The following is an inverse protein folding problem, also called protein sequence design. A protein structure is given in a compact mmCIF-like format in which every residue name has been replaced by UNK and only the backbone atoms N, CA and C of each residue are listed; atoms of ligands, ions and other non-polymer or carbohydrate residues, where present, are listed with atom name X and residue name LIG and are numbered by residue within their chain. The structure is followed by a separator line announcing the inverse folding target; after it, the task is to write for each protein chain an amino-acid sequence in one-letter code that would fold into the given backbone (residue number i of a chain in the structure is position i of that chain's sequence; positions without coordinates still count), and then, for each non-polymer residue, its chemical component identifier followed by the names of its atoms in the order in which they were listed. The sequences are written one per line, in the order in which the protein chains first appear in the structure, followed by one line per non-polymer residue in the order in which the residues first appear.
data_IF_553753626358
#
_entry.id   IF_553753626358
#
_cell.length_a   1.000
_cell.length_b   1.000
_cell.length_c   1.000
_cell.angle_alpha   90.00
_cell.angle_beta   90.00
_cell.angle_gamma   90.00
#
_symmetry.space_group_name_H-M   'P 1'
#
loop_
_entity.id
_entity.type
_entity.pdbx_description
1 polymer ?
#
# COMPACT_ATOMS: atom_id res chain seq x y z
N UNK A 1 2.93 -27.32 8.58
CA UNK A 1 3.97 -27.98 9.26
C UNK A 1 3.35 -29.34 10.13
N UNK A 2 4.09 -30.46 10.27
CA UNK A 2 3.72 -31.42 10.76
C UNK A 2 5.00 -31.88 12.37
N UNK A 3 4.55 -32.14 13.42
CA UNK A 3 5.16 -32.47 14.74
C UNK A 3 5.33 -33.65 14.79
N UNK A 4 6.73 -34.33 15.17
CA UNK A 4 6.28 -35.69 15.66
C UNK A 4 7.31 -35.58 16.82
N UNK A 5 6.57 -36.17 17.72
CA UNK A 5 7.19 -36.45 18.90
C UNK A 5 8.08 -37.93 19.11
N UNK A 6 9.36 -37.85 19.84
CA UNK A 6 10.58 -39.06 19.33
C UNK A 6 10.57 -39.65 20.85
N UNK A 7 10.41 -40.86 20.79
CA UNK A 7 10.06 -41.57 21.88
C UNK A 7 11.60 -42.01 22.61
N UNK A 8 12.07 -41.29 24.29
CA UNK A 8 13.32 -41.97 24.63
C UNK A 8 14.40 -41.12 23.58
N UNK A 9 14.03 -39.91 23.20
CA UNK A 9 15.46 -39.36 22.19
C UNK A 9 15.99 -40.45 21.34
N UNK A 10 15.38 -41.24 20.51
CA UNK A 10 15.73 -42.40 19.52
C UNK A 10 14.49 -41.49 18.39
N UNK A 11 15.69 -41.26 17.03
CA UNK A 11 14.50 -41.00 15.64
C UNK A 11 13.99 -41.66 14.97
N UNK A 12 14.41 -43.32 15.59
CA UNK A 12 13.98 -44.36 15.30
C UNK A 12 12.35 -44.60 15.71
N UNK A 13 11.48 -43.63 16.60
CA UNK A 13 10.32 -44.24 17.16
C UNK A 13 10.03 -42.57 17.37
N UNK A 14 9.09 -42.32 16.16
CA UNK A 14 8.57 -40.69 16.14
C UNK A 14 6.85 -41.11 15.40
N UNK A 15 6.07 -40.11 16.77
CA UNK A 15 4.87 -40.40 16.48
C UNK A 15 4.39 -39.04 15.95
N UNK A 16 3.85 -39.16 15.00
CA UNK A 16 2.92 -37.87 14.39
C UNK A 16 1.65 -37.13 15.42
N UNK A 17 2.17 -35.82 15.47
CA UNK A 17 1.39 -34.96 16.55
C UNK A 17 0.30 -34.50 15.57
N UNK A 18 -1.17 -34.59 15.93
CA UNK A 18 -2.19 -33.85 14.73
C UNK A 18 -2.28 -32.50 15.06
N UNK A 19 -2.03 -31.55 14.40
CA UNK A 19 -2.48 -30.17 14.66
C UNK A 19 -4.31 -30.51 15.20
N UNK A 20 -4.46 -29.51 15.88
CA UNK A 20 -5.91 -29.12 16.27
C UNK A 20 -6.21 -27.58 15.72
N UNK A 21 -7.40 -27.56 15.52
CA UNK A 21 -8.00 -25.99 15.09
C UNK A 21 -7.90 -25.60 16.88
N UNK A 22 -8.27 -24.41 16.93
CA UNK A 22 -8.63 -23.54 18.28
C UNK A 22 -10.08 -24.20 19.16
N UNK A 23 -11.05 -24.19 17.65
CA UNK A 23 -12.42 -24.94 18.80
C UNK A 23 -12.10 -26.25 19.43
N UNK A 24 -11.08 -27.15 18.47
CA UNK A 24 -10.48 -28.79 19.21
C UNK A 24 -10.17 -28.55 20.15
N UNK A 25 -9.37 -27.78 20.06
CA UNK A 25 -8.47 -27.50 21.38
C UNK A 25 -9.36 -27.53 22.99
N UNK A 26 -10.87 -26.40 22.37
CA UNK A 26 -11.62 -25.68 23.26
C UNK A 26 -11.32 -24.75 23.70
N UNK A 27 -10.40 -23.84 23.17
CA UNK A 27 -10.58 -22.38 23.02
C UNK A 27 -11.61 -21.96 21.90
N UNK A 28 -11.47 -20.08 22.56
CA UNK A 28 -12.32 -19.27 21.67
C UNK A 28 -11.52 -18.49 20.95
N UNK A 29 -11.70 -17.63 20.21
CA UNK A 29 -10.94 -16.48 19.62
C UNK A 29 -10.66 -15.28 20.27
N UNK A 30 -11.60 -15.03 21.28
CA UNK A 30 -11.07 -14.29 22.69
C UNK A 30 -9.95 -14.70 23.18
N UNK A 31 -9.93 -16.30 23.62
CA UNK A 31 -8.92 -16.34 24.58
C UNK A 31 -7.72 -16.37 23.72
N UNK A 32 -7.59 -16.88 22.29
CA UNK A 32 -6.27 -16.68 21.53
C UNK A 32 -5.70 -15.20 21.53
N UNK A 33 -7.28 -14.28 21.05
CA UNK A 33 -6.85 -12.61 20.50
C UNK A 33 -6.15 -12.00 22.10
N UNK A 34 -7.18 -12.43 23.07
CA UNK A 34 -6.40 -11.78 24.23
C UNK A 34 -4.30 -12.29 25.02
N UNK A 35 -4.25 -13.99 24.50
CA UNK A 35 -3.06 -14.11 24.70
C UNK A 35 -2.41 -13.59 23.80
N UNK A 36 -2.64 -13.02 22.93
CA UNK A 36 -1.70 -12.56 21.82
C UNK A 36 -1.45 -11.29 22.16
N UNK A 37 -2.74 -10.46 22.42
CA UNK A 37 -2.77 -8.97 22.64
C UNK A 37 -1.64 -8.78 24.14
N UNK A 38 -1.49 -9.81 24.97
CA UNK A 38 -0.88 -9.67 26.40
C UNK A 38 0.42 -9.70 25.96
N UNK A 39 0.77 -10.57 25.04
CA UNK A 39 2.09 -11.09 24.43
C UNK A 39 2.89 -11.05 23.02
N UNK A 40 2.03 -9.87 22.72
CA UNK A 40 2.02 -9.62 21.02
C UNK A 40 4.02 -9.47 20.53
N UNK A 41 4.67 -9.28 21.41
CA UNK A 41 6.11 -9.02 21.08
C UNK A 41 6.87 -10.06 20.81
N UNK A 42 5.83 -11.73 21.09
CA UNK A 42 6.37 -12.95 20.85
C UNK A 42 6.00 -13.19 20.15
N UNK A 43 4.62 -12.75 19.73
CA UNK A 43 4.18 -13.55 18.72
C UNK A 43 4.84 -12.63 17.20
N UNK A 44 5.02 -11.35 17.37
CA UNK A 44 5.31 -10.67 16.17
C UNK A 44 6.17 -9.31 16.93
N UNK A 45 7.28 -9.77 16.82
CA UNK A 45 8.46 -9.27 16.94
C UNK A 45 8.70 -7.78 16.70
N UNK A 46 8.49 -6.64 17.27
CA UNK A 46 8.80 -4.86 17.08
C UNK A 46 7.10 -4.62 16.85
N UNK A 47 6.25 -5.35 17.09
CA UNK A 47 4.94 -5.06 17.65
C UNK A 47 4.91 -4.43 18.79
N UNK A 48 3.81 -3.42 19.32
CA UNK A 48 3.27 -2.63 20.91
C UNK A 48 1.68 -3.35 20.37
N UNK A 49 0.99 -3.85 21.58
CA UNK A 49 -0.50 -3.47 21.58
C UNK A 49 -0.92 -1.94 22.10
N UNK A 50 -1.77 -1.51 21.14
CA UNK A 50 -2.50 -0.46 21.49
C UNK A 50 -3.90 -0.87 22.25
N UNK A 51 -4.40 -1.65 21.78
CA UNK A 51 -6.05 -1.83 22.62
C UNK A 51 -6.59 -3.22 21.43
N UNK A 52 -7.38 -3.69 22.30
CA UNK A 52 -8.32 -4.83 22.13
C UNK A 52 -9.84 -4.18 22.16
N UNK A 53 -10.51 -4.86 20.65
CA UNK A 53 -11.75 -4.85 21.01
C UNK A 53 -12.07 -2.93 20.47
N UNK A 54 -11.15 -2.18 20.08
CA UNK A 54 -11.17 -1.08 19.36
C UNK A 54 -12.12 -0.75 18.39
N UNK A 55 -12.99 0.48 18.83
CA UNK A 55 -13.95 1.09 18.15
C UNK A 55 -14.14 2.54 18.56
N UNK A 56 -14.25 2.93 17.69
CA UNK A 56 -14.25 5.01 18.25
C UNK A 56 -15.12 5.35 16.38
N UNK A 57 -16.06 4.21 16.31
CA UNK A 57 -17.20 5.15 15.24
C UNK A 57 -18.53 4.83 15.45
N UNK A 58 -19.14 6.30 15.52
CA UNK A 58 -19.92 6.36 16.50
C UNK A 58 -21.41 5.38 15.32
N UNK A 59 -21.36 4.88 14.54
CA UNK A 59 -22.33 4.29 13.47
C UNK A 59 -21.92 2.71 13.56
N UNK A 60 -20.96 2.59 14.23
CA UNK A 60 -20.40 0.90 13.97
C UNK A 60 -20.50 -0.06 15.56
N UNK A 61 -21.27 -1.12 15.65
CA UNK A 61 -21.04 -2.14 16.99
C UNK A 61 -19.54 -2.47 16.53
N UNK A 62 -18.44 -2.66 15.12
CA UNK A 62 -17.82 -3.46 14.67
C UNK A 62 -16.80 -3.11 15.40
N UNK A 63 -15.58 -3.69 16.03
CA UNK A 63 -14.49 -3.53 16.67
C UNK A 63 -13.11 -4.52 15.95
N UNK A 64 -12.25 -3.73 16.08
CA UNK A 64 -11.19 -4.07 15.78
C UNK A 64 -10.37 -5.15 16.96
N UNK A 65 -10.13 -6.70 16.46
CA UNK A 65 -9.69 -7.35 17.31
C UNK A 65 -8.62 -6.93 18.19
N UNK A 66 -7.21 -6.65 17.89
CA UNK A 66 -6.35 -5.86 17.99
C UNK A 66 -6.35 -4.98 17.57
N UNK A 67 -5.24 -3.34 17.74
CA UNK A 67 -5.39 -2.43 17.56
C UNK A 67 -3.35 -2.63 17.66
N UNK A 68 -2.88 -2.69 16.97
CA UNK A 68 -0.88 -2.64 17.06
C UNK A 68 -0.02 -1.45 16.79
N UNK A 69 0.76 -1.35 16.89
CA UNK A 69 1.82 -0.48 16.53
C UNK A 69 3.38 -1.07 16.41
N UNK A 70 4.30 -0.50 15.70
CA UNK A 70 4.93 -0.87 15.56
C UNK A 70 6.09 0.38 15.71
N UNK A 71 7.56 0.24 15.78
CA UNK A 71 8.81 1.49 15.89
C UNK A 71 8.43 2.44 14.73
N UNK A 72 8.28 2.47 13.41
CA UNK A 72 7.98 2.88 12.20
C UNK A 72 6.60 3.33 12.36
N UNK A 73 6.33 3.67 13.08
CA UNK A 73 4.95 3.61 13.39
C UNK A 73 3.79 3.50 12.15
N UNK A 74 3.77 2.65 12.16
CA UNK A 74 2.57 1.60 11.77
C UNK A 74 1.71 1.47 12.03
N UNK A 75 0.66 1.15 11.92
CA UNK A 75 -0.42 0.72 12.34
C UNK A 75 -1.10 -0.56 12.10
N UNK A 76 -1.29 -1.91 12.94
CA UNK A 76 -1.60 -3.31 12.77
C UNK A 76 -3.24 -2.90 13.13
N UNK A 77 -4.32 -3.52 12.41
CA UNK A 77 -5.12 -4.77 12.13
C UNK A 77 -4.94 -5.98 12.48
N UNK A 78 -5.28 -6.43 13.76
CA UNK A 78 -5.25 -7.89 13.54
C UNK A 78 -6.64 -8.36 13.71
N UNK A 79 -6.94 -9.47 12.88
CA UNK A 79 -8.67 -9.87 13.12
C UNK A 79 -7.98 -11.30 12.92
N UNK A 80 -9.36 -12.05 14.40
CA UNK A 80 -9.03 -13.30 14.37
C UNK A 80 -10.08 -14.05 14.01
N UNK A 81 -10.06 -15.16 13.18
CA UNK A 81 -11.34 -15.75 12.78
C UNK A 81 -11.25 -17.78 13.06
N UNK A 82 -12.15 -18.10 13.19
CA UNK A 82 -12.14 -19.36 13.30
C UNK A 82 -12.63 -20.13 12.46
N UNK A 83 -12.27 -21.75 12.81
CA UNK A 83 -12.55 -22.75 11.74
C UNK A 83 -13.48 -22.09 10.31
N UNK A 84 -13.11 -22.53 9.57
CA UNK A 84 -14.29 -22.13 7.86
C UNK A 84 -15.19 -20.80 7.64
N UNK A 85 -15.38 -19.85 8.88
CA UNK A 85 -16.13 -18.82 8.97
C UNK A 85 -14.80 -17.58 8.25
N UNK A 86 -13.78 -17.12 8.15
CA UNK A 86 -13.10 -16.60 7.38
C UNK A 86 -13.34 -16.23 6.02
N UNK A 87 -15.18 -16.24 6.00
CA UNK A 87 -15.49 -15.70 4.48
C UNK A 87 -15.51 -14.18 5.19
N UNK A 88 -14.83 -13.47 4.07
CA UNK A 88 -15.00 -12.33 4.61
C UNK A 88 -14.11 -11.50 5.48
N UNK A 89 -13.31 -12.34 6.20
CA UNK A 89 -12.36 -11.72 7.08
C UNK A 89 -11.41 -10.87 6.51
N UNK A 90 -11.20 -10.63 5.58
CA UNK A 90 -10.20 -9.87 4.39
C UNK A 90 -11.00 -8.07 4.26
N UNK A 91 -12.17 -8.72 3.91
CA UNK A 91 -13.23 -7.31 3.71
C UNK A 91 -13.56 -6.52 5.39
N UNK A 92 -13.25 -7.09 6.08
CA UNK A 92 -13.54 -6.71 7.46
C UNK A 92 -12.36 -5.90 7.32
N UNK A 93 -11.08 -6.80 7.78
CA UNK A 93 -9.96 -5.83 8.12
C UNK A 93 -9.43 -4.77 7.22
N UNK A 94 -9.79 -5.03 6.03
CA UNK A 94 -9.60 -4.09 4.97
C UNK A 94 -10.69 -2.57 5.12
N UNK A 95 -11.83 -2.69 5.74
CA UNK A 95 -12.47 -1.52 6.23
C UNK A 95 -11.98 -1.10 7.46
N UNK A 96 -11.77 -1.80 8.21
CA UNK A 96 -10.98 -1.44 9.48
C UNK A 96 -9.64 -0.44 9.09
N UNK A 97 -8.65 -1.24 8.65
CA UNK A 97 -7.40 -0.23 8.16
C UNK A 97 -8.06 0.89 7.37
N UNK A 98 -8.95 1.04 6.71
CA UNK A 98 -9.06 1.98 6.02
C UNK A 98 -10.56 3.27 6.87
N UNK A 99 -10.69 2.57 7.93
CA UNK A 99 -11.31 3.80 8.98
C UNK A 99 -9.62 4.30 10.35
N UNK A 100 -8.82 3.74 10.25
CA UNK A 100 -7.90 3.55 10.66
C UNK A 100 -6.84 4.86 9.89
N UNK A 101 -6.77 4.58 8.76
CA UNK A 101 -6.37 5.40 7.88
C UNK A 101 -6.50 7.20 8.26
N UNK A 102 -7.79 7.23 8.96
CA UNK A 102 -7.91 8.35 9.57
C UNK A 102 -7.86 9.34 10.86
N UNK A 103 -6.99 8.15 11.71
CA UNK A 103 -6.53 8.58 13.13
C UNK A 103 -5.30 9.38 13.13
N UNK A 104 -5.22 9.37 14.11
CA UNK A 104 -4.05 10.33 14.30
C UNK A 104 -3.36 9.75 15.56
N UNK A 105 -2.05 10.11 16.48
CA UNK A 105 -1.15 9.65 17.11
C UNK A 105 -2.30 9.80 18.44
N UNK A 106 -3.05 10.83 18.88
CA UNK A 106 -3.66 10.60 19.82
C UNK A 106 -4.58 10.18 20.06
N UNK A 107 -5.39 9.87 19.08
CA UNK A 107 -6.40 8.36 18.75
C UNK A 107 -6.04 7.16 19.41
N UNK A 108 -4.52 7.13 18.54
CA UNK A 108 -4.06 5.56 19.33
C UNK A 108 -3.78 5.76 20.54
N UNK A 109 -2.98 6.93 21.33
CA UNK A 109 -2.86 7.23 22.67
C UNK A 109 -4.12 7.17 23.54
N UNK A 110 -5.27 7.72 23.50
CA UNK A 110 -6.48 7.60 24.23
C UNK A 110 -7.11 6.31 24.55
N UNK A 111 -6.89 5.54 22.88
CA UNK A 111 -7.02 3.82 23.20
C UNK A 111 -6.36 3.25 24.00
N UNK A 112 -5.08 2.97 23.42
CA UNK A 112 -4.14 2.33 24.57
C UNK A 112 -4.13 2.87 26.05
N UNK A 113 -4.51 3.95 26.42
CA UNK A 113 -4.56 4.88 28.13
C UNK A 113 -5.98 4.00 28.32
N UNK A 114 -7.41 3.85 27.91
CA UNK A 114 -8.34 3.24 27.94
C UNK A 114 -8.07 1.63 28.21
N UNK A 115 -7.49 0.75 27.55
CA UNK A 115 -7.22 -0.31 27.34
C UNK A 115 -6.51 -0.38 28.69
N UNK A 116 -5.28 -0.17 28.70
CA UNK A 116 -4.22 -0.46 30.13
C UNK A 116 -4.86 -0.11 31.23
N UNK A 117 -5.78 1.18 31.39
CA UNK A 117 -6.33 1.02 32.53
C UNK A 117 -7.56 0.19 33.07
N UNK A 118 -7.50 -0.69 32.32
CA UNK A 118 -8.68 -1.52 32.67
C UNK A 118 -7.85 -2.75 33.57
N UNK A 119 -6.51 -2.97 33.45
CA UNK A 119 -5.92 -3.62 33.98
C UNK A 119 -4.62 -3.08 35.02
N UNK A 120 -4.28 -1.97 34.67
CA UNK A 120 -3.24 -1.10 35.96
C UNK A 120 -3.96 0.32 35.78
N UNK A 121 -4.77 0.60 37.28
CA UNK A 121 -5.65 1.42 37.63
C UNK A 121 -4.39 2.75 38.26
N UNK A 122 -3.31 2.39 37.99
CA UNK A 122 -1.89 3.48 39.03
C UNK A 122 -1.78 4.30 37.22
N UNK A 123 -1.84 3.87 35.96
CA UNK A 123 -1.02 3.88 34.87
C UNK A 123 -2.42 5.77 34.31
N UNK A 124 -1.17 6.58 34.47
CA UNK A 124 -1.63 7.77 33.95
C UNK A 124 -1.28 8.24 32.18
N UNK A 125 -1.90 8.99 32.07
CA UNK A 125 -1.57 9.03 30.61
C UNK A 125 -0.39 9.76 30.22
N UNK A 126 0.58 10.12 30.88
CA UNK A 126 1.53 10.80 30.55
C UNK A 126 2.56 9.67 29.95
N UNK A 127 2.36 8.87 31.38
CA UNK A 127 3.20 7.46 31.79
C UNK A 127 2.92 6.39 30.70
N UNK A 128 1.68 6.35 29.84
CA UNK A 128 1.66 5.61 28.82
C UNK A 128 2.08 6.16 27.30
N UNK A 129 2.07 7.54 27.39
CA UNK A 129 2.92 8.50 26.23
C UNK A 129 4.28 8.53 26.35
N UNK A 130 4.62 8.56 27.34
CA UNK A 130 6.39 8.21 27.74
C UNK A 130 6.66 7.09 26.96
N UNK A 131 5.97 5.56 27.18
CA UNK A 131 6.10 4.11 26.94
C UNK A 131 6.41 4.09 25.42
N UNK A 132 4.77 5.39 24.63
CA UNK A 132 5.21 5.07 24.00
C UNK A 132 6.13 5.60 22.46
N UNK A 133 6.47 6.86 22.97
CA UNK A 133 6.94 7.59 22.60
C UNK A 133 8.93 7.01 23.19
N UNK A 134 9.09 6.50 24.02
CA UNK A 134 10.39 5.59 24.04
C UNK A 134 10.17 4.31 23.42
N UNK A 135 9.60 3.64 22.83
CA UNK A 135 9.02 2.72 22.15
C UNK A 135 9.23 2.48 20.25
N UNK A 136 8.68 3.80 19.74
CA UNK A 136 9.06 4.62 18.63
C UNK A 136 10.59 4.94 18.40
N UNK A 137 11.11 5.35 19.49
CA UNK A 137 12.32 6.34 19.94
C UNK A 137 12.60 7.67 19.56
N UNK A 138 10.76 8.24 19.57
CA UNK A 138 10.71 9.47 19.54
C UNK A 138 10.76 10.07 20.84
N UNK A 139 10.87 11.79 20.76
CA UNK A 139 11.41 12.58 22.07
C UNK A 139 9.51 13.74 22.15
N UNK A 140 8.62 13.84 20.59
CA UNK A 140 7.91 14.50 20.94
C UNK A 140 6.70 14.28 20.18
N UNK A 141 5.51 14.59 20.76
CA UNK A 141 4.32 13.99 20.30
C UNK A 141 3.40 14.38 19.02
N UNK A 142 3.95 15.55 18.96
CA UNK A 142 4.06 16.88 18.20
C UNK A 142 4.62 16.11 16.19
N UNK A 143 5.66 15.84 16.46
CA UNK A 143 6.45 15.16 15.70
C UNK A 143 6.00 13.44 14.71
N UNK A 144 4.88 13.37 15.66
CA UNK A 144 4.16 11.58 14.93
C UNK A 144 3.09 12.09 14.35
N UNK A 145 3.79 10.94 12.72
CA UNK A 145 3.33 11.06 12.02
C UNK A 145 2.95 9.31 11.78
N UNK A 146 1.65 9.36 11.91
CA UNK A 146 1.21 7.50 11.50
C UNK A 146 1.50 7.46 10.10
N UNK A 147 1.65 5.95 9.52
CA UNK A 147 1.61 5.83 8.12
C UNK A 147 -0.02 6.13 7.82
N UNK A 148 0.30 6.77 6.88
CA UNK A 148 -1.54 6.72 6.33
C UNK A 148 -2.11 5.58 5.81
N UNK A 149 -0.88 3.96 5.56
CA UNK A 149 -1.85 2.68 5.39
C UNK A 149 -1.59 1.81 6.49
N UNK A 150 -2.77 1.28 7.25
CA UNK A 150 -2.56 0.78 8.45
C UNK A 150 -2.14 -0.76 7.75
N UNK A 151 -1.48 -1.62 8.40
CA UNK A 151 -0.87 -2.81 8.03
C UNK A 151 -2.04 -4.12 8.47
N UNK A 152 -2.43 -5.39 7.85
CA UNK A 152 -3.13 -6.22 8.42
C UNK A 152 -2.85 -7.46 8.63
N UNK A 153 -3.02 -8.18 9.38
CA UNK A 153 -2.94 -9.12 10.22
C UNK A 153 -3.92 -10.28 10.48
N UNK A 154 -3.90 -11.32 9.39
CA UNK A 154 -5.56 -11.93 9.34
C UNK A 154 -5.00 -13.86 10.28
N UNK A 155 -5.66 -13.46 11.20
CA UNK A 155 -4.81 -15.12 12.16
C UNK A 155 -6.29 -16.00 12.12
N UNK A 156 -6.18 -17.48 11.42
CA UNK A 156 -7.22 -18.27 11.66
C UNK A 156 -6.43 -18.82 11.31
N UNK A 157 -7.16 -20.71 12.01
CA UNK A 157 -6.56 -22.01 12.42
C UNK A 157 -6.37 -22.27 10.80
N UNK A 158 -7.06 -22.03 9.52
CA UNK A 158 -6.55 -22.50 8.19
C UNK A 158 -7.28 -21.26 7.56
N UNK A 159 -6.52 -21.16 6.28
CA UNK A 159 -7.16 -20.46 5.16
C UNK A 159 -7.90 -20.81 4.20
N UNK A 160 -8.74 -20.52 3.72
CA UNK A 160 -9.40 -21.02 2.21
C UNK A 160 -8.32 -20.45 0.84
N UNK A 161 -9.02 -21.08 -0.13
CA UNK A 161 -8.13 -20.58 -1.45
C UNK A 161 -8.98 -19.52 -2.14
N UNK A 162 -9.58 -19.39 -1.75
CA UNK A 162 -10.03 -17.71 -1.77
C UNK A 162 -9.54 -16.70 -1.27
N UNK A 163 -9.30 -16.74 0.06
CA UNK A 163 -8.86 -15.65 0.59
C UNK A 163 -7.77 -15.37 0.28
N UNK A 164 -6.74 -16.52 0.78
CA UNK A 164 -5.14 -16.56 0.23
C UNK A 164 -4.74 -16.54 -1.16
N UNK A 165 -5.51 -16.25 -2.23
CA UNK A 165 -6.06 -15.47 -3.32
C UNK A 165 -6.20 -14.49 -3.55
N UNK A 166 -7.14 -14.05 -2.73
CA UNK A 166 -7.43 -12.32 -2.81
C UNK A 166 -6.24 -11.68 -1.78
N UNK A 167 -5.35 -12.35 -0.92
CA UNK A 167 -4.66 -11.43 -0.34
C UNK A 167 -3.47 -11.30 -0.54
N UNK A 168 -3.01 -12.65 -1.30
CA UNK A 168 -1.81 -12.14 -2.41
C UNK A 168 -1.68 -11.13 -3.86
N UNK A 169 -3.13 -11.50 -4.27
CA UNK A 169 -3.53 -10.55 -5.62
C UNK A 169 -3.36 -9.34 -4.81
N UNK A 170 -4.04 -8.71 -3.74
CA UNK A 170 -4.11 -7.44 -3.24
C UNK A 170 -2.96 -6.47 -2.37
N UNK A 171 -1.71 -7.59 -1.90
CA UNK A 171 -0.41 -7.50 -1.78
C UNK A 171 0.49 -6.98 -3.14
N UNK A 172 0.01 -7.84 -3.84
CA UNK A 172 0.81 -7.92 -5.53
C UNK A 172 0.51 -6.46 -6.60
N UNK A 173 -0.89 -6.30 -6.10
CA UNK A 173 -1.35 -4.78 -6.58
C UNK A 173 -1.15 -3.31 -6.02
N UNK A 174 -1.41 -3.45 -5.01
CA UNK A 174 -1.35 -1.89 -3.97
C UNK A 174 -0.24 -2.66 -2.55
N UNK A 175 0.32 -3.40 -2.97
CA UNK A 175 1.36 -3.37 -2.27
C UNK A 175 2.49 -2.29 -2.26
N UNK A 176 3.50 -1.96 -1.15
CA UNK A 176 4.39 -1.36 -1.08
C UNK A 176 5.52 -1.52 -2.32
N UNK A 177 6.01 -0.16 -3.48
CA UNK A 177 6.88 -0.53 -4.25
C UNK A 177 7.87 -0.44 -3.90
N UNK A 178 8.46 0.60 -3.17
CA UNK A 178 9.97 1.58 -2.93
C UNK A 178 9.51 1.80 -1.39
N UNK A 179 10.53 1.58 -0.49
CA UNK A 179 10.65 1.57 0.86
C UNK A 179 10.19 2.59 1.44
N UNK A 180 9.95 4.00 0.54
CA UNK A 180 9.74 5.70 0.92
C UNK A 180 8.32 5.32 0.77
N UNK A 181 7.64 4.41 -0.16
CA UNK A 181 6.12 4.44 -0.31
C UNK A 181 5.24 3.42 0.33
N UNK A 182 4.18 3.74 1.38
CA UNK A 182 3.33 3.20 2.04
C UNK A 182 2.15 2.09 0.90
N UNK A 183 2.65 1.07 1.35
CA UNK A 183 1.69 0.28 -0.22
C UNK A 183 0.95 -0.47 1.26
N UNK A 184 -0.41 -0.92 0.61
CA UNK A 184 -0.98 -2.19 1.07
C UNK A 184 -0.40 -3.39 1.81
N UNK A 185 -0.74 -3.90 3.12
CA UNK A 185 0.12 -5.05 3.63
C UNK A 185 -0.42 -6.26 3.98
N UNK A 186 -1.08 -7.11 3.85
CA UNK A 186 -1.74 -8.16 4.36
C UNK A 186 -0.93 -9.31 4.98
N UNK A 187 -0.84 -9.60 6.00
CA UNK A 187 -0.49 -10.82 6.56
C UNK A 187 -1.52 -12.04 6.82
N UNK A 188 -1.62 -13.34 6.12
CA UNK A 188 -1.96 -14.43 7.02
C UNK A 188 -1.20 -15.23 7.85
N UNK A 189 -1.79 -15.85 9.18
CA UNK A 189 -1.23 -16.07 10.09
C UNK A 189 -2.28 -17.43 10.51
N UNK A 190 -1.44 -18.81 10.08
CA UNK A 190 -2.13 -19.80 10.32
C UNK A 190 -1.68 -20.22 12.15
N UNK A 191 -2.86 -20.56 13.20
CA UNK A 191 -2.35 -20.77 13.94
C UNK A 191 -3.01 -22.18 14.85
N UNK A 192 -2.72 -22.93 15.32
CA UNK A 192 -2.31 -24.68 15.59
C UNK A 192 -2.21 -24.98 17.24
N UNK A 193 -2.77 -25.87 17.39
CA UNK A 193 -2.84 -26.49 19.02
C UNK A 193 -2.10 -27.61 18.66
N UNK A 194 -0.99 -28.39 19.55
CA UNK A 194 -0.80 -29.40 19.33
C UNK A 194 -0.80 -30.21 20.71
N UNK A 195 -1.03 -31.50 21.17
CA UNK A 195 -0.90 -31.95 22.45
C UNK A 195 0.33 -32.91 22.66
N UNK A 196 1.01 -31.86 23.55
CA UNK A 196 2.66 -32.69 23.44
C UNK A 196 2.83 -34.03 25.02
N UNK A 197 1.44 -34.66 24.52
CA UNK A 197 1.76 -35.74 25.95
C UNK A 197 1.03 -34.96 27.41
N UNK A 198 -0.07 -34.04 27.38
CA UNK A 198 -0.33 -33.37 28.13
C UNK A 198 -0.16 -32.08 28.15
N UNK A 199 1.01 -31.68 27.77
CA UNK A 199 1.03 -30.24 27.28
C UNK A 199 0.37 -29.61 26.21
N UNK A 200 0.13 -28.69 25.72
CA UNK A 200 -0.54 -27.55 24.67
C UNK A 200 0.43 -26.91 24.49
N UNK A 201 1.03 -26.96 22.72
CA UNK A 201 1.80 -26.04 22.12
C UNK A 201 0.69 -25.28 21.59
N UNK A 202 1.12 -24.22 21.00
CA UNK A 202 0.19 -23.38 20.55
C UNK A 202 1.71 -22.81 19.21
N UNK A 203 1.04 -22.79 17.69
CA UNK A 203 2.22 -22.95 16.84
C UNK A 203 1.26 -22.08 16.14
N UNK A 204 1.87 -20.57 15.66
CA UNK A 204 2.22 -19.58 14.67
C UNK A 204 2.56 -19.54 13.28
N UNK A 205 2.15 -19.96 12.21
CA UNK A 205 2.80 -20.02 10.77
C UNK A 205 2.62 -18.84 10.20
N UNK A 206 3.26 -17.51 9.37
CA UNK A 206 3.00 -16.96 8.64
C UNK A 206 3.26 -17.55 7.43
N UNK A 207 2.39 -17.73 6.56
CA UNK A 207 1.84 -17.70 5.43
C UNK A 207 1.73 -17.50 4.30
N UNK A 208 1.16 -15.89 4.33
CA UNK A 208 1.62 -14.72 3.46
C UNK A 208 2.02 -13.82 4.50
N UNK A 209 2.84 -13.00 3.40
CA UNK A 209 3.72 -13.37 2.60
C UNK A 209 4.80 -14.30 3.21
N UNK A 210 5.41 -15.25 2.28
CA UNK A 210 6.06 -16.07 2.74
C UNK A 210 7.76 -15.36 3.32
N UNK A 211 8.47 -15.36 4.62
CA UNK A 211 9.06 -14.76 5.17
C UNK A 211 10.41 -14.65 4.40
N UNK A 212 10.83 -16.11 3.67
CA UNK A 212 12.32 -15.90 2.94
C UNK A 212 12.04 -15.40 1.75
N UNK A 213 10.86 -14.97 1.58
CA UNK A 213 10.94 -14.71 0.05
C UNK A 213 10.03 -12.91 0.24
N UNK A 214 9.53 -12.71 1.09
CA UNK A 214 9.21 -11.30 1.03
C UNK A 214 10.29 -9.78 0.73
N UNK A 215 11.55 -10.21 0.96
CA UNK A 215 12.22 -8.98 0.51
C UNK A 215 12.76 -9.15 -0.94
N UNK A 216 12.75 -10.53 -1.30
CA UNK A 216 12.56 -10.92 -3.16
C UNK A 216 11.67 -10.12 -3.54
N UNK A 217 10.36 -10.23 -3.28
CA UNK A 217 8.56 -9.80 -3.88
C UNK A 217 9.10 -8.12 -3.60
N UNK A 218 9.21 -7.52 -3.14
CA UNK A 218 9.66 -6.42 -3.32
C UNK A 218 10.43 -6.00 -4.48
N UNK A 219 11.63 -6.60 -4.15
CA UNK A 219 12.82 -6.04 -5.12
C UNK A 219 12.14 -6.75 -6.52
N UNK A 220 11.30 -7.63 -6.89
CA UNK A 220 10.97 -7.97 -8.41
C UNK A 220 10.06 -6.56 -8.75
N UNK A 221 9.09 -6.35 -7.92
CA UNK A 221 7.87 -5.79 -8.19
C UNK A 221 8.82 -4.24 -8.61
N UNK A 222 9.75 -3.81 -7.51
CA UNK A 222 9.96 -2.36 -7.85
C UNK A 222 10.69 -2.48 -9.34
N UNK A 223 11.79 -3.58 -10.07
CA UNK A 223 11.89 -4.01 -11.17
C UNK A 223 10.90 -4.00 -12.52
N UNK A 224 9.86 -4.49 -12.32
CA UNK A 224 8.62 -4.60 -12.84
C UNK A 224 8.17 -2.98 -13.11
N UNK A 225 8.22 -2.32 -12.28
CA UNK A 225 7.05 -0.82 -12.05
C UNK A 225 8.60 0.26 -13.02
N UNK A 226 10.05 -0.14 -12.46
CA UNK A 226 10.67 0.73 -13.42
C UNK A 226 10.64 0.22 -15.11
N UNK A 227 10.77 -1.13 -15.35
CA UNK A 227 10.52 -1.73 -16.36
C UNK A 227 9.28 -1.18 -17.20
N UNK A 228 8.14 -0.97 -16.23
CA UNK A 228 6.59 -0.44 -17.00
C UNK A 228 7.11 0.81 -17.21
N UNK A 229 7.81 2.05 -16.53
CA UNK A 229 7.57 3.07 -16.52
C UNK A 229 8.83 3.41 -17.56
N UNK A 230 10.12 2.83 -18.17
CA UNK A 230 10.99 3.09 -19.41
C UNK A 230 10.26 2.83 -20.37
N UNK A 231 9.36 0.93 -20.64
CA UNK A 231 8.24 1.05 -21.78
C UNK A 231 7.58 2.39 -21.83
N UNK A 232 6.36 2.69 -20.76
CA UNK A 232 5.85 4.37 -21.04
C UNK A 232 7.08 5.15 -21.57
N UNK A 233 7.93 5.48 -20.93
CA UNK A 233 8.53 6.87 -21.60
C UNK A 233 9.60 6.55 -22.86
N UNK A 234 9.86 5.11 -22.97
CA UNK A 234 10.17 4.76 -24.73
C UNK A 234 8.71 4.54 -25.40
N UNK A 235 7.77 4.15 -25.23
CA UNK A 235 6.34 4.73 -25.81
C UNK A 235 6.06 6.21 -26.13
N UNK A 236 6.05 6.94 -25.28
CA UNK A 236 6.16 8.29 -25.39
C UNK A 236 7.00 9.20 -26.05
N UNK A 237 8.27 8.88 -26.22
CA UNK A 237 9.35 9.16 -27.07
C UNK A 237 9.18 8.89 -28.46
N UNK A 238 8.40 7.48 -28.93
CA UNK A 238 7.82 6.92 -30.10
C UNK A 238 6.86 7.96 -30.75
N UNK A 239 5.69 8.47 -29.76
CA UNK A 239 4.54 9.02 -30.27
C UNK A 239 5.94 10.39 -31.51
N UNK A 240 6.09 11.16 -31.20
CA UNK A 240 7.00 12.22 -31.36
C UNK A 240 7.24 11.92 -32.64
N UNK A 241 8.31 11.21 -32.72
CA UNK A 241 9.25 10.16 -33.80
C UNK A 241 8.89 9.43 -34.80
N UNK A 242 7.49 9.10 -34.56
CA UNK A 242 6.91 8.49 -35.31
C UNK A 242 6.57 9.77 -36.29
N UNK A 243 5.45 10.69 -36.06
CA UNK A 243 5.22 11.40 -36.25
C UNK A 243 6.03 12.38 -37.42
N UNK A 244 7.16 12.46 -36.99
CA UNK A 244 8.54 12.96 -37.43
C UNK A 244 8.97 12.01 -39.04
N UNK A 245 9.00 11.18 -38.44
CA UNK A 245 9.27 10.08 -39.65
C UNK A 245 8.57 9.56 -40.98
N UNK A 246 7.15 10.17 -40.18
CA UNK A 246 6.12 9.53 -41.33
C UNK A 246 5.59 11.29 -42.07
N UNK A 247 6.39 12.36 -41.65
CA UNK A 247 6.20 13.53 -42.27
C UNK A 247 4.81 14.36 -42.08
N UNK A 248 4.35 13.88 -40.79
CA UNK A 248 3.29 14.67 -40.32
C UNK A 248 3.38 15.40 -39.71
N UNK A 249 4.30 15.34 -38.95
CA UNK A 249 5.48 16.36 -37.94
C UNK A 249 6.58 16.87 -38.75
N UNK A 250 6.87 18.11 -39.07
CA UNK A 250 8.01 18.84 -39.90
C UNK A 250 8.43 19.56 -38.80
N UNK A 251 9.66 19.99 -39.20
CA UNK A 251 10.18 21.46 -38.69
C UNK A 251 9.45 22.43 -39.26
N UNK A 252 9.29 23.37 -37.90
CA UNK A 252 8.52 24.64 -38.23
C UNK A 252 6.60 24.35 -38.16
N UNK A 253 6.53 22.52 -38.09
CA UNK A 253 4.64 22.60 -37.73
C UNK A 253 4.51 23.56 -36.79
N UNK A 254 3.48 24.04 -36.39
CA UNK A 254 2.61 24.32 -35.58
C UNK A 254 1.59 23.53 -34.96
N UNK A 255 1.73 23.31 -33.54
CA UNK A 255 0.98 22.69 -32.74
C UNK A 255 0.27 23.77 -31.82
N UNK A 256 -0.67 23.30 -31.42
CA UNK A 256 -1.73 24.01 -30.19
C UNK A 256 -2.40 23.30 -29.69
N UNK A 257 -2.51 24.04 -28.44
CA UNK A 257 -3.13 23.31 -27.06
C UNK A 257 -4.79 22.83 -27.51
N UNK A 258 -4.81 21.69 -27.58
CA UNK A 258 -6.29 20.87 -27.26
C UNK A 258 -7.53 21.68 -26.43
N UNK A 259 -8.38 22.13 -27.07
CA UNK A 259 -9.60 22.43 -26.37
C UNK A 259 -10.22 21.40 -25.27
N UNK A 260 -9.86 22.37 -23.63
CA UNK A 260 -10.67 21.53 -22.67
C UNK A 260 -9.14 20.59 -21.70
N UNK A 261 -8.06 20.62 -22.49
CA UNK A 261 -6.78 20.28 -21.80
C UNK A 261 -6.73 20.71 -20.08
N UNK A 262 -7.15 22.06 -20.24
CA UNK A 262 -6.77 23.33 -19.18
C UNK A 262 -7.86 23.93 -18.56
N UNK A 263 -8.34 23.53 -17.37
CA UNK A 263 -9.51 24.41 -16.84
C UNK A 263 -9.74 26.17 -17.23
N UNK A 264 -9.04 26.30 -17.46
CA UNK A 264 -8.78 28.03 -17.78
C UNK A 264 -8.44 28.52 -19.22
N UNK A 265 -8.05 27.45 -20.31
CA UNK A 265 -7.72 27.83 -21.35
C UNK A 265 -8.47 29.17 -22.14
N UNK A 266 -9.55 29.89 -21.83
CA UNK A 266 -10.10 30.64 -22.29
C UNK A 266 -8.87 32.37 -21.86
N UNK A 267 -8.79 32.08 -20.34
CA UNK A 267 -7.66 33.28 -19.75
C UNK A 267 -6.38 33.32 -20.39
N UNK A 268 -5.88 32.17 -21.29
CA UNK A 268 -4.44 31.87 -21.93
C UNK A 268 -4.29 32.91 -23.31
N UNK A 269 -3.16 33.02 -23.45
CA UNK A 269 -3.01 33.84 -24.72
C UNK A 269 -2.94 33.76 -26.04
N UNK A 270 -2.91 33.93 -27.06
CA UNK A 270 -2.37 32.90 -28.37
C UNK A 270 -1.50 32.48 -28.38
N UNK A 271 -0.37 33.47 -27.89
CA UNK A 271 0.98 32.88 -27.79
C UNK A 271 1.07 31.76 -26.55
N UNK A 272 0.56 31.90 -26.09
CA UNK A 272 0.62 30.49 -24.34
C UNK A 272 0.16 28.92 -25.14
N UNK A 273 -0.69 29.37 -26.40
CA UNK A 273 -1.42 28.33 -26.91
C UNK A 273 -0.80 27.84 -27.63
N UNK A 274 0.73 28.38 -28.41
CA UNK A 274 0.86 27.80 -29.62
C UNK A 274 2.65 27.56 -29.54
N UNK A 275 2.94 26.70 -29.73
CA UNK A 275 4.28 26.19 -29.86
C UNK A 275 4.63 25.64 -31.67
N UNK A 276 6.09 25.68 -31.83
CA UNK A 276 6.95 25.24 -32.91
C UNK A 276 8.04 24.34 -32.76
N UNK A 277 7.48 22.82 -33.58
CA UNK A 277 8.20 21.29 -33.48
C UNK A 277 9.56 22.28 -34.23
N UNK A 278 10.96 22.10 -33.97
CA UNK A 278 12.11 22.53 -33.81
C UNK A 278 12.73 21.22 -34.43
N UNK A 279 12.17 20.27 -34.14
CA UNK A 279 13.29 18.95 -34.66
C UNK A 279 13.74 17.94 -34.10
N UNK A 280 13.58 16.62 -33.59
CA UNK A 280 14.62 16.42 -33.16
C UNK A 280 13.76 15.90 -31.49
N UNK A 281 12.51 16.05 -31.45
CA UNK A 281 11.54 16.27 -30.43
C UNK A 281 11.21 17.47 -29.83
N UNK A 282 12.35 18.64 -30.01
CA UNK A 282 12.03 19.67 -29.11
C UNK A 282 10.95 20.26 -30.10
N UNK A 283 10.79 21.58 -28.98
CA UNK A 283 9.69 22.28 -29.00
C UNK A 283 9.87 23.86 -28.77
N UNK A 284 9.64 24.96 -29.96
CA UNK A 284 9.83 26.43 -29.13
C UNK A 284 8.44 26.74 -28.64
N UNK A 285 7.96 27.07 -27.65
CA UNK A 285 7.16 27.94 -27.03
C UNK A 285 7.06 28.90 -27.47
N UNK A 286 5.59 29.32 -28.00
CA UNK A 286 5.65 30.65 -28.59
C UNK A 286 5.29 32.17 -27.39
N UNK A 287 4.89 31.73 -26.28
CA UNK A 287 4.47 32.25 -24.78
C UNK A 287 6.00 32.68 -24.10
N UNK A 288 7.26 32.52 -24.32
CA UNK A 288 8.32 32.42 -23.82
C UNK A 288 9.23 32.89 -25.01
N UNK A 289 9.33 32.48 -25.64
CA UNK A 289 10.36 32.05 -27.15
C UNK A 289 11.22 31.02 -26.90
N UNK A 290 11.55 30.66 -25.66
CA UNK A 290 12.21 29.48 -25.36
C UNK A 290 12.46 28.13 -26.44
N UNK A 291 13.08 27.40 -26.07
CA UNK A 291 13.22 25.68 -27.17
C UNK A 291 13.33 24.98 -25.48
N UNK A 292 12.24 24.22 -25.83
CA UNK A 292 12.50 22.72 -24.78
C UNK A 292 12.30 21.41 -25.64
N UNK A 293 13.32 20.54 -24.57
CA UNK A 293 14.03 19.44 -25.08
C UNK A 293 12.73 18.25 -25.13
N UNK A 294 12.01 18.71 -24.40
CA UNK A 294 10.82 17.74 -25.00
C UNK A 294 9.12 18.47 -25.05
N UNK A 295 8.31 18.01 -25.43
CA UNK A 295 6.80 18.44 -25.65
C UNK A 295 6.35 18.43 -23.33
N UNK A 296 6.71 17.54 -23.15
CA UNK A 296 6.60 17.51 -21.67
C UNK A 296 6.85 18.45 -21.09
N UNK A 297 8.24 18.98 -21.19
CA UNK A 297 8.90 20.34 -20.68
C UNK A 297 8.18 21.61 -21.02
N UNK A 298 7.78 21.74 -22.10
CA UNK A 298 7.48 22.66 -22.43
C UNK A 298 5.64 23.04 -21.93
N UNK A 299 4.94 21.93 -22.03
CA UNK A 299 3.73 21.27 -21.29
C UNK A 299 3.92 21.82 -19.78
N UNK A 300 5.26 21.46 -18.93
CA UNK A 300 5.11 21.79 -17.49
C UNK A 300 5.16 23.76 -17.49
N UNK A 301 6.25 24.17 -18.12
CA UNK A 301 6.48 24.99 -18.08
C UNK A 301 5.26 25.98 -18.49
N UNK A 302 4.14 25.69 -19.10
CA UNK A 302 3.16 26.52 -19.24
C UNK A 302 2.21 25.99 -18.42
N UNK A 303 1.93 25.14 -17.71
CA UNK A 303 1.29 24.73 -16.26
C UNK A 303 1.45 25.76 -15.33
N UNK A 304 3.30 25.74 -14.90
CA UNK A 304 3.52 26.70 -14.24
C UNK A 304 3.61 27.75 -14.68
N UNK A 305 3.59 28.34 -15.65
CA UNK A 305 3.55 29.89 -16.06
C UNK A 305 1.83 30.53 -15.51
N UNK A 306 0.77 29.39 -15.51
CA UNK A 306 -0.06 29.46 -14.79
C UNK A 306 -0.59 29.32 -13.63
N UNK A 307 0.29 29.05 -12.96
CA UNK A 307 0.15 28.72 -11.74
C UNK A 307 -0.50 27.59 -11.28
N UNK A 308 -0.43 26.52 -11.88
CA UNK A 308 -0.38 24.89 -11.72
C UNK A 308 0.45 24.24 -11.73
N UNK A 309 0.34 23.00 -11.07
CA UNK A 309 1.07 22.03 -10.62
C UNK A 309 0.92 20.92 -11.27
N UNK A 310 1.53 20.24 -11.56
CA UNK A 310 1.27 18.43 -12.92
C UNK A 310 2.01 17.52 -12.20
N UNK A 311 1.44 16.59 -12.10
CA UNK A 311 2.08 15.15 -11.49
C UNK A 311 2.92 14.78 -13.08
N UNK A 312 2.41 13.39 -13.21
CA UNK A 312 2.74 12.70 -14.28
C UNK A 312 1.74 12.92 -15.60
N UNK A 313 2.27 13.80 -16.71
CA UNK A 313 1.64 14.21 -18.17
C UNK A 313 1.92 13.35 -18.96
N UNK A 314 0.82 12.88 -19.91
CA UNK A 314 1.38 12.72 -21.11
C UNK A 314 1.26 13.56 -22.44
N UNK A 315 2.03 15.14 -22.31
CA UNK A 315 1.54 16.10 -23.12
C UNK A 315 1.30 15.80 -24.58
N UNK A 316 1.71 14.83 -25.33
CA UNK A 316 0.90 14.14 -26.57
C UNK A 316 -0.83 14.66 -26.89
N UNK A 317 -1.30 14.22 -25.69
CA UNK A 317 -3.06 14.40 -25.65
C UNK A 317 -3.14 15.43 -25.91
N UNK A 318 -2.35 16.74 -24.96
CA UNK A 318 -2.86 17.77 -24.88
C UNK A 318 -1.94 19.12 -26.01
N UNK A 319 -1.78 18.42 -26.65
CA UNK A 319 -1.39 19.16 -28.29
C UNK A 319 -2.08 18.72 -29.25
N UNK A 320 -2.22 19.44 -30.40
CA UNK A 320 -2.86 18.95 -32.07
C UNK A 320 -1.91 19.52 -32.60
N UNK A 321 -1.67 19.33 -34.19
CA UNK A 321 -1.30 20.21 -35.10
C UNK A 321 -2.21 21.13 -35.48
N UNK A 322 -1.76 22.51 -35.86
CA UNK A 322 -2.79 23.35 -35.79
C UNK A 322 -3.60 23.01 -37.24
N UNK A 323 -3.57 22.26 -38.08
CA UNK A 323 -3.89 21.77 -39.27
C UNK A 323 -5.09 20.72 -39.02
N UNK A 324 -4.67 19.71 -37.75
CA UNK A 324 -5.99 18.63 -37.26
C UNK A 324 -6.89 18.82 -35.89
N UNK A 325 -7.36 18.13 -35.97
CA UNK A 325 -8.87 18.59 -35.36
C UNK A 325 -8.51 17.59 -33.68
N UNK A 326 -7.62 16.68 -34.05
CA UNK A 326 -7.14 15.20 -32.93
C UNK A 326 -5.77 15.67 -32.36
N UNK A 327 -5.54 15.16 -31.39
CA UNK A 327 -4.50 15.07 -30.49
C UNK A 327 -3.12 14.73 -31.03
N UNK A 328 -2.53 14.50 -31.01
CA UNK A 328 -0.64 14.01 -31.32
C UNK A 328 -0.65 12.66 -31.24
N UNK A 329 -1.25 12.31 -30.17
CA UNK A 329 -1.27 11.04 -29.24
C UNK A 329 -2.32 9.85 -30.69
N UNK A 330 -3.45 11.00 -30.42
CA UNK A 330 -4.67 10.20 -31.52
C UNK A 330 -4.26 10.16 -32.93
N UNK A 331 -3.37 11.25 -33.47
CA UNK A 331 -2.76 11.15 -34.82
C UNK A 331 -1.73 9.56 -34.27
N UNK A 332 -0.78 9.87 -34.00
CA UNK A 332 0.27 7.89 -33.33
C UNK A 332 -1.15 6.90 -34.06
N UNK A 333 -1.58 7.19 -32.85
CA UNK A 333 -2.55 6.28 -33.05
C UNK A 333 -3.88 5.86 -33.71
N UNK A 334 -3.71 6.60 -35.14
CA UNK A 334 -3.95 6.12 -36.64
C UNK A 334 -2.96 5.36 -37.17
N UNK A 335 -2.04 5.64 -37.17
CA UNK A 335 -0.64 5.15 -37.86
C UNK A 335 -0.24 4.06 -37.47
N UNK A 336 -0.52 3.93 -36.43
CA UNK A 336 -0.39 2.22 -35.53
C UNK A 336 -1.26 1.45 -36.46
N UNK A 337 -2.82 1.35 -36.71
CA UNK A 337 -3.46 0.64 -36.55
C UNK A 337 -3.51 0.16 -38.78
N UNK A 338 -3.40 1.45 -39.12
CA UNK A 338 -2.93 1.23 -40.71
C UNK A 338 -1.56 0.55 -40.86
#
# INVERSE_FOLDING_TARGET
MTFFLLQNSSISQANSVPKMSIKQAGYTESDVRDLVAANIGNFFPGLKTISTEFSRWEDSSRRVDVLAIDSDRNTYVIEFKRDNDAAHAELQALRYAAMLSVCDFNDLLQAGFHYRKKTDDTITIESWENELLDFMGEKNVDEIELSPVPRIVLISSQFNKEITTTVLWLNERFGSVDEDVPGMYIMCVEVGVYDLGGQRALHFDQIIPIPQAEEFQVKARAKELDTAKKQAKARRAKTVSLLDTVGKLNINSKIVVVSGAFKHLADMSTQDRHAIYAGGGRFTWEGDGQTYDSLNALTRALYTKHGQSMGTIQATQYWRLESSQISLAEEADLLAIG
#
